data_IF_434404052190
#
_entry.id   IF_434404052190
#
_cell.length_a   1.000
_cell.length_b   1.000
_cell.length_c   1.000
_cell.angle_alpha   90.00
_cell.angle_beta   90.00
_cell.angle_gamma   90.00
#
_symmetry.space_group_name_H-M   'P 1'
#
loop_
_entity.id
_entity.type
_entity.pdbx_description
1 polymer ?
#
# COMPACT_ATOMS: atom_id res chain seq x y z
N UNK A 1 45.49 51.18 7.05
CA UNK A 1 45.32 49.86 7.73
C UNK A 1 44.27 49.47 7.63
N UNK A 2 43.27 48.91 6.78
CA UNK A 2 41.97 48.56 7.27
C UNK A 2 41.63 47.54 7.85
N UNK A 3 41.46 47.08 8.30
CA UNK A 3 41.12 45.51 8.82
C UNK A 3 39.65 45.03 8.48
N UNK A 4 39.71 44.17 7.47
CA UNK A 4 38.65 43.30 6.88
C UNK A 4 38.33 42.41 8.11
N UNK A 5 36.82 43.03 8.32
CA UNK A 5 36.06 42.06 9.90
C UNK A 5 34.70 41.41 9.23
N UNK A 6 34.74 40.62 8.05
CA UNK A 6 33.93 40.19 7.34
C UNK A 6 33.49 38.82 8.61
N UNK A 7 32.19 39.30 8.69
CA UNK A 7 31.55 38.76 9.56
C UNK A 7 29.98 38.42 8.84
N UNK A 8 30.78 36.70 8.16
CA UNK A 8 29.72 36.81 6.89
C UNK A 8 29.17 35.52 8.31
N UNK A 9 27.86 35.92 8.28
CA UNK A 9 26.66 35.22 8.98
C UNK A 9 26.14 34.12 8.22
N UNK A 10 27.18 33.27 8.32
CA UNK A 10 26.49 31.47 7.69
C UNK A 10 25.10 31.55 7.80
N UNK A 11 24.33 31.80 6.74
CA UNK A 11 22.58 31.48 7.02
C UNK A 11 23.02 29.87 6.47
N UNK A 12 23.17 29.14 7.61
CA UNK A 12 22.49 27.52 6.95
C UNK A 12 21.48 27.10 6.97
N UNK A 13 20.69 26.97 5.95
CA UNK A 13 19.87 26.57 5.69
C UNK A 13 19.84 25.30 6.33
N UNK A 14 18.83 25.24 6.99
CA UNK A 14 18.21 24.19 7.81
C UNK A 14 17.19 23.32 6.38
N UNK A 15 18.11 22.38 5.58
CA UNK A 15 17.65 21.26 4.94
C UNK A 15 16.95 20.13 6.05
N UNK A 16 16.04 20.78 6.58
CA UNK A 16 14.92 19.73 6.96
C UNK A 16 15.49 18.90 6.05
N UNK A 17 15.81 17.46 6.15
CA UNK A 17 16.53 16.55 5.64
C UNK A 17 15.10 15.87 5.78
N UNK A 18 14.20 15.73 5.42
CA UNK A 18 12.74 15.11 5.37
C UNK A 18 12.94 13.56 4.69
N UNK A 19 13.49 12.71 6.20
CA UNK A 19 13.58 11.94 6.12
C UNK A 19 12.40 11.23 6.47
N UNK A 20 11.52 11.00 5.19
CA UNK A 20 10.17 10.36 4.84
C UNK A 20 10.54 8.74 4.40
N UNK A 21 10.18 7.86 5.58
CA UNK A 21 10.05 6.36 5.02
C UNK A 21 10.13 6.32 3.96
N UNK A 22 11.02 5.75 3.66
CA UNK A 22 11.58 4.71 2.25
C UNK A 22 10.96 3.59 2.23
N UNK A 23 10.05 3.44 4.01
CA UNK A 23 9.93 1.39 3.97
C UNK A 23 8.72 1.35 3.35
N UNK A 24 7.85 2.18 2.81
CA UNK A 24 6.63 2.19 1.64
C UNK A 24 6.81 1.41 0.46
N UNK A 25 7.59 2.33 0.11
CA UNK A 25 8.08 2.44 -1.16
C UNK A 25 8.21 1.13 -2.31
N UNK A 26 7.78 0.46 -3.36
CA UNK A 26 8.00 -0.65 -3.62
C UNK A 26 6.94 -2.32 -3.50
N UNK A 27 7.04 -3.08 -4.10
CA UNK A 27 6.60 -4.04 -3.87
C UNK A 27 6.20 -4.99 -2.79
N UNK A 28 5.03 -5.23 -2.77
CA UNK A 28 4.62 -6.49 -1.14
C UNK A 28 3.20 -7.04 -1.73
N UNK A 29 4.10 -8.40 -0.97
CA UNK A 29 3.53 -9.99 -1.53
C UNK A 29 2.80 -10.51 -0.43
N UNK A 30 1.75 -11.21 -0.48
CA UNK A 30 1.31 -12.54 0.87
C UNK A 30 -0.23 -12.38 0.52
N UNK A 31 -0.95 -12.83 1.05
CA UNK A 31 -2.39 -13.09 1.30
C UNK A 31 -3.48 -12.04 1.53
N UNK A 32 -4.64 -12.07 1.01
CA UNK A 32 -5.78 -11.50 1.31
C UNK A 32 -6.59 -12.39 1.53
N UNK A 33 -7.86 -12.38 2.87
CA UNK A 33 -8.61 -12.90 2.63
C UNK A 33 -10.11 -12.81 3.05
N UNK A 34 -11.07 -13.49 3.40
CA UNK A 34 -12.28 -13.14 3.73
C UNK A 34 -12.99 -13.88 4.41
N UNK A 35 -14.06 -13.49 5.11
CA UNK A 35 -14.80 -14.72 6.25
C UNK A 35 -15.39 -15.15 5.88
N UNK A 36 -16.34 -16.22 6.09
CA UNK A 36 -17.24 -17.35 5.55
C UNK A 36 -18.11 -17.14 4.63
N UNK A 37 -18.11 -17.60 3.28
CA UNK A 37 -19.08 -17.12 2.26
C UNK A 37 -18.25 -16.95 0.68
N UNK A 38 -18.52 -16.50 -0.43
CA UNK A 38 -17.79 -16.57 -1.12
C UNK A 38 -17.47 -17.58 -2.26
N UNK A 39 -16.03 -16.65 -3.19
CA UNK A 39 -15.70 -17.90 -4.12
C UNK A 39 -14.39 -18.84 -3.70
N UNK A 40 -13.79 -17.84 -2.88
CA UNK A 40 -12.64 -18.66 -1.81
C UNK A 40 -12.12 -17.68 -0.63
N UNK A 41 -11.55 -18.44 0.20
CA UNK A 41 -11.27 -17.74 1.44
C UNK A 41 -10.08 -17.10 1.59
N UNK A 42 -9.32 -17.42 0.76
CA UNK A 42 -8.23 -16.65 0.85
C UNK A 42 -7.62 -16.73 -0.81
N UNK A 43 -6.89 -15.21 -0.68
CA UNK A 43 -6.57 -15.39 -2.08
C UNK A 43 -4.79 -15.07 -2.46
N UNK A 44 -4.10 -15.07 -3.53
CA UNK A 44 -2.82 -14.46 -3.66
C UNK A 44 -2.66 -12.94 -3.82
N UNK A 45 -1.88 -11.92 -3.01
CA UNK A 45 -2.43 -10.66 -3.12
C UNK A 45 -0.50 -9.80 -2.77
N UNK A 46 -0.99 -8.75 -3.76
CA UNK A 46 -0.02 -7.71 -4.11
C UNK A 46 -0.24 -6.36 -3.57
N UNK A 47 0.62 -5.93 -3.75
CA UNK A 47 0.56 -4.43 -3.03
C UNK A 47 2.26 -3.51 -3.91
N UNK A 48 1.68 -2.41 -4.78
CA UNK A 48 2.73 -1.54 -5.23
C UNK A 48 2.57 -0.22 -4.53
N UNK A 49 3.40 -0.02 -3.68
CA UNK A 49 3.46 1.24 -3.44
C UNK A 49 4.06 2.32 -3.60
N UNK A 50 3.78 3.46 -4.52
CA UNK A 50 4.74 4.96 -4.37
C UNK A 50 4.02 5.74 -3.69
N UNK A 51 5.11 6.84 -2.71
CA UNK A 51 4.73 7.36 -1.66
C UNK A 51 4.94 8.80 -2.29
N UNK A 52 4.28 9.93 -1.86
CA UNK A 52 4.73 11.05 -1.97
C UNK A 52 4.09 12.55 -0.76
N UNK A 53 5.54 12.54 -0.28
CA UNK A 53 4.47 13.02 1.06
C UNK A 53 3.88 11.97 2.09
N UNK A 54 2.65 12.66 2.30
CA UNK A 54 1.97 12.31 2.92
C UNK A 54 0.74 10.69 2.35
N UNK A 55 0.51 11.05 0.65
CA UNK A 55 0.04 10.55 0.01
C UNK A 55 0.87 9.10 -0.84
N UNK A 56 -0.38 8.28 -0.56
CA UNK A 56 0.14 6.92 -1.52
C UNK A 56 -0.52 6.89 -2.40
N UNK A 57 0.33 6.46 -3.49
CA UNK A 57 -0.57 5.85 -5.01
C UNK A 57 0.17 4.07 -5.26
N UNK A 58 -0.56 3.88 -6.21
CA UNK A 58 0.08 2.44 -7.36
C UNK A 58 -1.00 1.72 -7.43
N UNK A 59 -0.76 0.33 -7.42
CA UNK A 59 -1.86 -1.14 -7.77
C UNK A 59 -1.73 -1.89 -6.77
N UNK A 60 -2.65 -2.78 -6.61
CA UNK A 60 -3.22 -4.03 -5.93
C UNK A 60 -3.19 -5.22 -7.29
N UNK A 61 -2.91 -6.40 -6.80
CA UNK A 61 -3.19 -8.02 -7.83
C UNK A 61 -3.59 -8.64 -6.66
N UNK A 62 -4.81 -9.10 -7.22
CA UNK A 62 -4.84 -10.31 -6.40
C UNK A 62 -5.69 -11.64 -7.66
N UNK A 63 -5.03 -12.51 -7.38
CA UNK A 63 -5.01 -13.93 -7.66
C UNK A 63 -5.56 -15.64 -7.32
N UNK A 64 -6.15 -15.97 -8.13
CA UNK A 64 -6.36 -17.56 -7.87
C UNK A 64 -6.46 -17.91 -8.34
N UNK A 65 -6.24 -19.44 -8.77
CA UNK A 65 -6.34 -20.31 -9.77
C UNK A 65 -5.91 -19.62 -11.34
N UNK A 66 -6.49 -19.48 -11.94
CA UNK A 66 -6.64 -19.02 -13.42
C UNK A 66 -6.70 -17.45 -13.88
N UNK A 67 -7.44 -16.63 -12.96
CA UNK A 67 -8.55 -15.59 -12.84
C UNK A 67 -7.95 -14.67 -11.83
N UNK A 68 -7.88 -13.11 -11.93
CA UNK A 68 -7.07 -12.23 -11.44
C UNK A 68 -8.03 -10.76 -11.85
N UNK A 69 -7.68 -9.78 -10.73
CA UNK A 69 -7.61 -8.49 -10.82
C UNK A 69 -6.49 -7.49 -11.06
N UNK A 70 -6.45 -6.86 -11.47
CA UNK A 70 -5.64 -5.52 -10.81
C UNK A 70 -6.46 -4.62 -10.82
N UNK A 71 -5.95 -3.50 -9.89
CA UNK A 71 -6.67 -2.48 -9.60
C UNK A 71 -5.73 -1.42 -9.37
N UNK A 72 -6.25 0.23 -9.87
CA UNK A 72 -5.22 1.35 -9.33
C UNK A 72 -5.75 1.65 -7.82
N UNK A 73 -4.93 2.07 -7.21
CA UNK A 73 -5.26 2.34 -5.70
C UNK A 73 -5.00 3.67 -5.19
N UNK A 74 -5.21 4.54 -4.41
CA UNK A 74 -4.58 5.80 -3.88
C UNK A 74 -4.74 5.58 -2.10
N UNK A 75 -4.22 6.27 -1.33
CA UNK A 75 -4.11 6.24 -0.09
C UNK A 75 -3.28 7.34 0.79
N UNK A 76 -3.12 7.18 1.85
CA UNK A 76 -2.22 8.28 2.92
C UNK A 76 -1.77 7.40 4.48
N UNK A 77 -1.17 8.22 4.92
CA UNK A 77 -0.31 7.95 6.38
C UNK A 77 -1.76 8.60 6.90
N UNK A 78 -2.06 7.63 8.51
CA UNK A 78 -2.93 8.10 8.93
C UNK A 78 -2.43 8.69 10.19
N UNK A 79 -1.11 7.45 10.64
CA UNK A 79 0.10 8.34 10.73
C UNK A 79 1.52 7.47 10.94
N UNK A 80 2.11 7.00 11.95
CA UNK A 80 3.72 6.69 11.51
C UNK A 80 3.68 5.48 10.83
N UNK A 81 2.35 4.53 11.40
CA UNK A 81 2.35 3.21 11.49
C UNK A 81 1.07 2.69 10.51
N UNK A 82 0.51 3.55 10.10
CA UNK A 82 -1.12 3.34 9.94
C UNK A 82 -1.09 3.80 8.51
N UNK A 83 -1.70 2.94 7.09
CA UNK A 83 -1.87 3.63 6.35
C UNK A 83 -3.34 3.48 5.69
N UNK A 84 -4.13 3.84 4.76
CA UNK A 84 -5.83 3.63 5.00
C UNK A 84 -5.32 3.82 3.13
N UNK A 85 -6.01 2.84 2.84
CA UNK A 85 -6.02 2.82 0.98
C UNK A 85 -7.20 2.61 0.38
N UNK A 86 -7.65 3.03 -1.16
CA UNK A 86 -8.98 3.05 -1.47
C UNK A 86 -8.16 2.62 -2.99
N UNK A 87 -8.72 1.13 -3.33
CA UNK A 87 -9.21 0.89 -4.92
C UNK A 87 -10.11 1.69 -5.69
N UNK A 88 -9.48 2.62 -6.52
CA UNK A 88 -10.25 3.91 -7.48
C UNK A 88 -11.17 2.63 -8.66
N UNK A 89 -10.17 2.23 -9.27
CA UNK A 89 -11.19 0.73 -10.30
C UNK A 89 -10.15 0.08 -10.94
N UNK A 90 -10.96 -1.31 -11.38
CA UNK A 90 -10.03 -2.52 -12.22
C UNK A 90 -9.21 -1.65 -12.99
N UNK A 91 -8.24 -1.93 -13.21
CA UNK A 91 -7.48 -1.90 -14.48
C UNK A 91 -7.44 -2.73 -15.82
N UNK A 92 -7.44 -4.20 -15.24
CA UNK A 92 -7.35 -5.39 -15.80
C UNK A 92 -7.60 -6.42 -14.80
N UNK A 93 -8.38 -6.95 -15.55
CA UNK A 93 -9.26 -8.81 -15.07
C UNK A 93 -9.04 -9.65 -15.77
N UNK A 94 -9.45 -11.06 -14.92
CA UNK A 94 -10.14 -12.38 -16.12
C UNK A 94 -11.02 -12.24 -14.38
N UNK A 95 -12.31 -13.20 -15.14
CA UNK A 95 -13.28 -13.44 -13.74
C UNK A 95 -14.13 -14.86 -14.69
N UNK A 96 -15.05 -15.18 -14.14
CA UNK A 96 -15.92 -15.70 -14.05
C UNK A 96 -17.21 -14.99 -14.31
N UNK A 97 -18.08 -15.75 -14.90
CA UNK A 97 -19.25 -15.17 -16.04
C UNK A 97 -20.40 -14.77 -14.81
N UNK A 98 -20.34 -15.75 -13.71
CA UNK A 98 -21.26 -15.27 -12.16
C UNK A 98 -20.33 -14.55 -11.41
N UNK A 99 -18.86 -14.05 -11.08
CA UNK A 99 -18.03 -13.29 -10.39
C UNK A 99 -17.99 -12.00 -10.47
N UNK A 100 -18.11 -11.39 -9.86
CA UNK A 100 -17.07 -9.94 -9.79
C UNK A 100 -15.94 -9.70 -8.48
N UNK A 101 -15.14 -8.44 -8.88
CA UNK A 101 -14.26 -7.93 -8.29
C UNK A 101 -14.47 -7.41 -7.39
N UNK A 102 -13.95 -7.15 -6.12
CA UNK A 102 -14.40 -6.24 -5.23
C UNK A 102 -13.21 -4.81 -5.59
N UNK A 103 -13.96 -3.73 -5.22
CA UNK A 103 -13.36 -2.34 -5.17
C UNK A 103 -13.09 -2.58 -3.77
N UNK A 104 -11.88 -2.69 -3.04
CA UNK A 104 -11.33 -2.70 -2.15
C UNK A 104 -10.71 -1.37 -1.31
N UNK A 105 -11.14 -1.23 -0.09
CA UNK A 105 -10.37 -0.35 0.99
C UNK A 105 -10.23 -0.96 2.32
N UNK A 106 -9.04 -0.35 3.04
CA UNK A 106 -8.53 -1.02 4.12
C UNK A 106 -7.77 -0.16 4.69
N UNK A 107 -7.42 -0.38 6.32
CA UNK A 107 -6.40 0.16 6.97
C UNK A 107 -5.42 -0.30 7.30
N UNK A 108 -4.08 -0.49 7.38
CA UNK A 108 -2.99 -1.87 7.09
C UNK A 108 -2.09 -0.81 7.98
N UNK A 109 -1.30 -2.22 9.06
CA UNK A 109 -0.49 -1.43 10.00
C UNK A 109 0.99 -2.09 9.12
N UNK A 110 1.58 -0.98 9.54
CA UNK A 110 3.16 -1.07 8.99
C UNK A 110 4.05 -1.46 10.25
N UNK A 111 4.34 -3.13 10.21
CA UNK A 111 5.03 -3.49 11.26
C UNK A 111 6.45 -4.19 10.76
N UNK A 112 7.53 -3.51 12.04
CA UNK A 112 8.75 -4.12 11.17
C UNK A 112 9.20 -5.52 12.47
N UNK A 113 9.47 -6.74 11.78
CA UNK A 113 10.51 -7.92 12.55
C UNK A 113 11.79 -8.06 12.36
N UNK A 114 12.21 -7.28 12.68
CA UNK A 114 13.80 -7.84 12.36
C UNK A 114 13.79 -6.80 11.39
N UNK A 115 14.80 -7.75 10.50
CA UNK A 115 15.08 -7.23 9.27
C UNK A 115 14.19 -6.98 8.25
N UNK A 116 13.07 -7.74 8.42
CA UNK A 116 11.90 -7.85 7.68
C UNK A 116 10.89 -7.04 7.93
N UNK A 117 9.86 -6.13 6.65
CA UNK A 117 8.85 -5.12 7.52
C UNK A 117 7.47 -6.19 6.32
N UNK A 118 6.09 -5.76 7.19
CA UNK A 118 5.17 -6.87 7.39
C UNK A 118 3.79 -5.33 7.08
N UNK A 119 3.11 -5.74 6.02
CA UNK A 119 1.60 -4.88 5.95
C UNK A 119 0.48 -5.93 6.46
N UNK A 120 -0.35 -5.89 7.74
CA UNK A 120 -0.95 -6.39 8.35
C UNK A 120 -2.71 -5.33 8.20
N UNK A 121 -3.75 -5.37 7.99
CA UNK A 121 -4.83 -5.13 9.02
C UNK A 121 -6.18 -5.88 8.13
N UNK A 122 -7.44 -5.05 8.52
CA UNK A 122 -8.38 -5.63 7.78
C UNK A 122 -8.78 -4.62 6.17
N UNK A 123 -10.16 -5.28 5.39
CA UNK A 123 -10.43 -4.59 4.31
C UNK A 123 -12.01 -5.08 4.49
N UNK A 124 -12.14 -3.61 3.68
CA UNK A 124 -13.87 -4.14 3.49
C UNK A 124 -14.19 -3.69 1.77
N UNK A 125 -15.40 -4.00 1.37
CA UNK A 125 -15.39 -3.56 -0.33
C UNK A 125 -16.63 -3.59 -0.80
N UNK A 126 -17.25 -3.08 -2.15
CA UNK A 126 -18.18 -3.18 -2.84
C UNK A 126 -17.75 -3.98 -4.25
N UNK A 127 -19.09 -4.23 -4.64
CA UNK A 127 -18.91 -4.94 -6.10
C UNK A 127 -20.26 -4.71 -6.99
N UNK A 128 -20.15 -4.79 -8.07
CA UNK A 128 -21.58 -4.75 -8.89
C UNK A 128 -22.53 -5.13 -8.09
N UNK A 129 -22.11 -6.51 -7.45
CA UNK A 129 -23.23 -7.26 -6.77
C UNK A 129 -23.65 -6.85 -5.41
N UNK A 130 -23.06 -5.75 -4.39
CA UNK A 130 -23.23 -5.30 -3.48
C UNK A 130 -21.98 -5.44 -2.54
N UNK A 131 -22.18 -5.37 -1.13
CA UNK A 131 -21.17 -5.66 -0.38
C UNK A 131 -20.88 -6.53 -0.37
N UNK A 132 -18.97 -6.49 -0.34
CA UNK A 132 -18.07 -7.77 -0.47
C UNK A 132 -17.81 -8.51 0.84
N UNK A 133 -17.69 -9.76 1.00
CA UNK A 133 -17.77 -10.29 2.77
C UNK A 133 -16.12 -9.33 2.92
N UNK A 134 -15.93 -8.98 4.00
CA UNK A 134 -14.55 -8.46 4.45
C UNK A 134 -13.81 -9.71 4.93
N UNK A 135 -12.32 -8.92 5.20
CA UNK A 135 -11.21 -10.24 5.75
C UNK A 135 -10.11 -9.41 6.41
N UNK A 136 -8.81 -10.05 6.16
CA UNK A 136 -8.04 -9.64 6.41
C UNK A 136 -6.20 -9.74 5.11
N UNK A 137 -5.84 -8.42 5.16
CA UNK A 137 -4.68 -8.49 4.73
C UNK A 137 -3.57 -8.69 5.17
N UNK A 138 -2.46 -9.62 4.57
CA UNK A 138 -1.06 -10.05 5.06
C UNK A 138 0.10 -9.87 4.01
N UNK A 139 0.69 -8.94 4.27
CA UNK A 139 1.81 -8.99 3.07
C UNK A 139 3.24 -8.38 3.61
N UNK A 140 4.54 -8.98 3.12
CA UNK A 140 5.41 -8.73 3.26
C UNK A 140 6.42 -8.18 1.94
N UNK A 141 7.12 -7.04 2.66
CA UNK A 141 7.97 -6.63 2.06
C UNK A 141 9.05 -6.93 1.11
N UNK A 142 8.87 -7.30 -0.86
CA UNK A 142 9.82 -8.24 -1.62
C UNK A 142 11.39 -6.79 -1.46
N UNK A 143 11.99 -7.68 -1.55
CA UNK A 143 13.49 -6.63 -1.71
C UNK A 143 13.42 -6.75 -3.20
N UNK A 144 14.19 -5.49 -3.45
CA UNK A 144 14.08 -5.62 -5.13
C UNK A 144 15.15 -6.45 -5.51
N UNK A 145 15.50 -7.28 -6.60
CA UNK A 145 15.87 -7.99 -7.47
C UNK A 145 17.38 -7.03 -7.57
N UNK A 146 18.68 -7.04 -6.76
CA UNK A 146 20.00 -6.60 -7.58
C UNK A 146 20.08 -7.13 -8.66
#
# INVERSE_FOLDING_TARGET
MIRLSTLLLLLLPSFFLQAQSKHLNGQWKGVITQNEGGYRSEYSFEMYFQQKGNKVYGRSYVYVDKIFAEMELQGFWVDKSHIQFTEIKISRCKREANMDWCIKKGNLKLVSEGSRWRLEGGWSGSSSFGDCIPGKIFLTKVKPRV
#
